data_IF_050706079827
#
_entry.id   IF_050706079827
#
_cell.length_a   1.000
_cell.length_b   1.000
_cell.length_c   1.000
_cell.angle_alpha   90.00
_cell.angle_beta   90.00
_cell.angle_gamma   90.00
#
_symmetry.space_group_name_H-M   'P 1'
#
loop_
_entity.id
_entity.type
_entity.pdbx_description
1 polymer ?
#
# COMPACT_ATOMS: atom_id res chain seq x y z
N UNK A 1 -18.51 9.81 57.68
CA UNK A 1 -18.20 10.61 56.22
C UNK A 1 -17.28 11.43 55.81
N UNK A 2 -15.75 12.30 56.48
CA UNK A 2 -15.35 13.07 55.75
C UNK A 2 -14.23 12.10 54.98
N UNK A 3 -14.11 10.46 55.13
CA UNK A 3 -13.07 9.52 54.70
C UNK A 3 -13.66 9.64 52.82
N UNK A 4 -14.73 9.56 52.59
CA UNK A 4 -15.20 9.48 51.63
C UNK A 4 -15.69 10.78 50.69
N UNK A 5 -15.78 11.43 51.28
CA UNK A 5 -15.25 13.06 50.27
C UNK A 5 -14.17 13.00 49.70
N UNK A 6 -12.94 12.71 50.51
CA UNK A 6 -11.52 12.96 50.28
C UNK A 6 -11.24 11.89 48.86
N UNK A 7 -11.82 10.79 49.06
CA UNK A 7 -11.63 9.82 48.10
C UNK A 7 -12.43 10.11 46.82
N UNK A 8 -13.34 10.82 46.92
CA UNK A 8 -14.13 11.30 45.43
C UNK A 8 -13.61 12.25 45.07
N UNK A 9 -12.98 13.35 46.04
CA UNK A 9 -11.90 14.63 45.28
C UNK A 9 -10.75 14.22 44.55
N UNK A 10 -9.85 13.15 45.02
CA UNK A 10 -9.01 12.41 44.18
C UNK A 10 -9.36 11.75 43.08
N UNK A 11 -10.26 11.22 42.77
CA UNK A 11 -11.28 10.61 41.59
C UNK A 11 -11.17 11.66 41.01
N UNK A 12 -11.99 12.58 41.17
CA UNK A 12 -12.35 14.00 40.22
C UNK A 12 -11.36 14.86 39.34
N UNK A 13 -10.47 14.54 40.62
CA UNK A 13 -8.71 15.49 40.00
C UNK A 13 -8.23 14.74 39.32
N UNK A 14 -8.19 13.84 39.55
CA UNK A 14 -7.64 12.69 38.66
C UNK A 14 -8.06 12.50 37.24
N UNK A 15 -9.20 12.56 36.73
CA UNK A 15 -10.47 12.52 36.36
C UNK A 15 -10.18 14.20 35.17
N UNK A 16 -10.05 15.36 36.16
CA UNK A 16 -9.43 16.23 35.42
C UNK A 16 -8.39 16.84 34.76
N UNK A 17 -7.28 16.19 35.56
CA UNK A 17 -6.04 16.27 35.23
C UNK A 17 -5.83 14.87 34.13
N UNK A 18 -6.63 14.23 33.34
CA UNK A 18 -6.59 13.22 32.33
C UNK A 18 -7.07 13.96 30.93
N UNK A 19 -7.78 15.22 31.63
CA UNK A 19 -8.68 15.90 30.26
C UNK A 19 -8.43 17.09 29.52
N UNK A 20 -7.43 17.41 30.37
CA UNK A 20 -6.54 18.81 29.82
C UNK A 20 -4.96 18.49 28.76
N UNK A 21 -5.07 16.78 28.48
CA UNK A 21 -3.93 16.34 28.01
C UNK A 21 -4.61 16.36 26.41
N UNK A 22 -4.34 17.13 25.31
CA UNK A 22 -4.73 16.76 23.86
C UNK A 22 -5.83 17.61 23.26
N UNK A 23 -5.88 18.69 23.24
CA UNK A 23 -6.55 19.21 22.52
C UNK A 23 -5.45 20.46 20.80
N UNK A 24 -4.84 19.26 20.70
CA UNK A 24 -4.64 18.86 19.17
C UNK A 24 -5.45 18.04 18.81
N UNK A 25 -6.08 18.73 17.58
CA UNK A 25 -6.54 17.11 16.98
C UNK A 25 -5.31 16.77 16.29
N UNK A 26 -4.61 15.72 16.72
CA UNK A 26 -4.11 14.50 16.79
C UNK A 26 -4.89 13.67 15.27
N UNK A 27 -4.03 13.68 14.46
CA UNK A 27 -4.74 12.84 13.10
C UNK A 27 -4.26 11.68 13.55
N UNK A 28 -5.69 10.89 13.97
CA UNK A 28 -5.62 9.67 14.45
C UNK A 28 -4.46 8.60 13.58
N UNK A 29 -3.48 7.80 14.54
CA UNK A 29 -2.63 7.20 13.48
C UNK A 29 -3.45 5.92 13.34
N UNK A 30 -2.90 5.59 12.20
CA UNK A 30 -3.55 4.38 11.76
C UNK A 30 -5.06 4.55 11.33
N UNK A 31 -5.11 5.33 10.03
CA UNK A 31 -6.64 6.09 9.81
C UNK A 31 -6.20 6.36 8.31
N UNK A 32 -7.58 6.63 7.85
CA UNK A 32 -8.09 6.97 6.82
C UNK A 32 -8.76 8.11 6.62
N UNK A 33 -7.72 9.00 5.49
CA UNK A 33 -8.56 10.22 4.97
C UNK A 33 -8.69 10.54 3.67
N UNK A 34 -9.42 10.83 2.87
CA UNK A 34 -10.14 11.56 1.50
C UNK A 34 -9.31 12.37 1.08
N UNK A 35 -8.74 12.77 0.25
CA UNK A 35 -8.33 13.98 -0.10
C UNK A 35 -8.95 14.38 -1.81
N UNK A 36 -8.58 15.43 -2.25
CA UNK A 36 -9.07 15.71 -3.71
C UNK A 36 -8.94 14.55 -4.48
N UNK A 37 -10.12 14.10 -5.53
CA UNK A 37 -9.77 13.59 -6.36
C UNK A 37 -8.83 14.20 -7.61
N UNK A 38 -8.55 13.63 -8.32
CA UNK A 38 -7.95 13.66 -9.51
C UNK A 38 -8.64 14.20 -10.60
N UNK A 39 -8.70 14.89 -11.70
CA UNK A 39 -9.43 15.43 -12.71
C UNK A 39 -10.09 13.96 -13.62
N UNK A 40 -8.64 13.00 -14.02
CA UNK A 40 -9.20 11.92 -14.82
C UNK A 40 -9.14 10.49 -14.02
N UNK A 41 -10.35 10.03 -13.98
CA UNK A 41 -9.99 8.25 -13.35
C UNK A 41 -9.05 7.45 -13.58
N UNK A 42 -8.67 6.67 -13.04
CA UNK A 42 -7.42 5.68 -13.23
C UNK A 42 -7.49 4.15 -12.65
N UNK A 43 -7.12 3.61 -13.84
CA UNK A 43 -6.66 1.99 -13.01
C UNK A 43 -5.29 1.92 -13.34
N UNK A 44 -4.07 1.27 -12.76
CA UNK A 44 -3.12 0.49 -13.48
C UNK A 44 -2.65 2.09 -13.69
N UNK A 45 -2.17 3.02 -13.13
CA UNK A 45 -1.69 4.07 -13.23
C UNK A 45 -0.77 4.08 -12.53
N UNK A 46 0.74 4.98 -12.91
CA UNK A 46 1.89 4.89 -12.47
C UNK A 46 1.65 6.14 -10.98
N UNK A 47 1.71 5.77 -10.10
CA UNK A 47 2.21 6.72 -8.97
C UNK A 47 3.79 7.07 -8.68
N UNK A 48 4.09 8.61 -8.67
CA UNK A 48 5.73 8.66 -7.99
C UNK A 48 5.51 9.97 -6.62
N UNK A 49 6.04 10.40 -5.95
CA UNK A 49 6.43 11.47 -5.00
C UNK A 49 7.74 11.91 -5.53
N UNK A 50 7.75 13.09 -6.20
CA UNK A 50 9.13 13.92 -6.43
C UNK A 50 9.07 15.64 -5.64
N UNK A 51 10.10 15.33 -4.67
CA UNK A 51 9.77 16.79 -3.74
C UNK A 51 8.45 16.98 -3.30
N UNK A 52 8.19 16.14 -2.59
CA UNK A 52 6.54 16.01 -1.82
C UNK A 52 5.65 16.21 -2.84
N UNK A 53 5.83 16.53 -4.00
CA UNK A 53 4.50 16.42 -4.98
C UNK A 53 4.13 15.53 -5.62
N UNK A 54 2.64 14.55 -5.42
CA UNK A 54 2.97 13.20 -5.92
C UNK A 54 2.38 13.53 -7.66
N UNK A 55 2.76 12.72 -8.14
CA UNK A 55 2.54 12.64 -9.42
C UNK A 55 1.48 11.08 -10.40
N UNK A 56 0.16 11.30 -10.83
CA UNK A 56 -0.62 10.27 -11.11
C UNK A 56 -0.80 10.04 -12.67
N UNK A 57 0.58 9.49 -13.42
CA UNK A 57 0.72 9.05 -14.78
C UNK A 57 0.30 8.30 -15.25
N UNK A 58 -0.82 8.11 -16.76
CA UNK A 58 -1.20 7.53 -17.63
C UNK A 58 -2.10 6.57 -16.86
N UNK A 59 -1.93 4.75 -17.00
CA UNK A 59 -3.09 4.19 -16.18
C UNK A 59 -4.11 3.60 -17.54
N UNK A 60 -5.71 3.16 -17.24
CA UNK A 60 -6.58 2.76 -17.93
C UNK A 60 -7.74 3.98 -17.02
N UNK A 61 -8.78 4.23 -18.53
CA UNK A 61 -9.83 4.47 -17.89
C UNK A 61 -11.00 4.34 -18.50
N UNK A 62 -12.64 3.66 -18.01
CA UNK A 62 -13.57 3.66 -18.72
C UNK A 62 -14.08 4.63 -19.34
N UNK A 63 -14.54 4.09 -21.21
CA UNK A 63 -14.38 4.49 -22.09
C UNK A 63 -15.92 4.16 -22.57
N UNK A 64 -16.84 5.00 -22.88
CA UNK A 64 -18.22 4.59 -23.42
C UNK A 64 -18.33 4.79 -25.09
N UNK A 65 -18.68 3.47 -25.39
CA UNK A 65 -18.96 4.07 -26.94
C UNK A 65 -20.16 4.09 -27.44
N UNK A 66 -21.34 3.57 -27.07
CA UNK A 66 -22.66 3.77 -27.03
C UNK A 66 -23.32 3.23 -25.65
N UNK A 67 -24.80 3.27 -25.62
CA UNK A 67 -25.58 3.76 -24.38
C UNK A 67 -25.36 2.23 -23.43
N UNK A 68 -24.83 1.05 -24.43
CA UNK A 68 -24.95 -0.33 -23.76
C UNK A 68 -23.30 -0.66 -23.87
N UNK A 69 -22.34 -0.30 -24.05
CA UNK A 69 -21.04 -0.80 -24.58
C UNK A 69 -20.08 0.39 -24.05
N UNK A 70 -19.46 -0.29 -22.92
CA UNK A 70 -18.28 0.53 -22.17
C UNK A 70 -16.94 -0.81 -22.54
N UNK A 71 -15.53 0.08 -22.56
CA UNK A 71 -14.05 -0.50 -22.46
C UNK A 71 -13.22 0.03 -21.89
N UNK A 72 -12.34 -0.51 -21.48
CA UNK A 72 -10.79 0.31 -20.68
C UNK A 72 -10.39 0.30 -22.16
N UNK A 73 -9.25 2.34 -21.98
CA UNK A 73 -8.53 2.37 -23.05
C UNK A 73 -7.72 2.89 -22.13
N UNK A 74 -6.08 2.69 -22.44
CA UNK A 74 -4.84 3.35 -21.82
C UNK A 74 -4.87 4.95 -22.08
N UNK A 75 -4.26 5.88 -21.06
CA UNK A 75 -4.72 7.35 -21.29
C UNK A 75 -2.98 7.90 -20.76
N UNK A 76 -2.80 8.61 -21.43
CA UNK A 76 -1.04 9.27 -21.31
C UNK A 76 -1.13 10.81 -19.99
N UNK A 77 -2.45 11.10 -19.95
CA UNK A 77 -2.29 12.18 -19.34
C UNK A 77 -1.21 12.21 -17.77
N UNK A 78 -0.83 12.89 -17.13
CA UNK A 78 -0.32 13.46 -16.06
C UNK A 78 -0.33 14.33 -15.09
N UNK A 79 -1.16 13.81 -13.76
CA UNK A 79 -1.44 14.95 -13.23
C UNK A 79 -0.47 15.66 -11.70
N UNK A 80 -0.42 16.51 -11.29
CA UNK A 80 0.84 16.56 -9.83
C UNK A 80 -0.31 17.00 -8.80
N UNK A 81 -0.37 16.17 -7.76
CA UNK A 81 -1.22 17.02 -7.13
C UNK A 81 -0.16 17.21 -5.21
N UNK A 82 -0.18 18.92 -5.20
CA UNK A 82 0.09 19.22 -3.88
C UNK A 82 -0.60 18.30 -2.61
N UNK A 83 -0.15 17.76 -1.97
CA UNK A 83 -0.68 17.54 -0.68
C UNK A 83 -0.85 18.71 0.27
N UNK A 84 -0.20 19.53 0.52
CA UNK A 84 -0.04 20.68 1.44
C UNK A 84 -1.18 21.42 0.94
N UNK A 85 -1.52 21.75 -0.55
CA UNK A 85 -3.05 22.94 -0.85
C UNK A 85 -3.87 22.14 -0.82
N UNK A 86 -3.64 20.76 -1.08
CA UNK A 86 -5.25 20.02 -1.63
C UNK A 86 -5.63 20.19 -2.88
N UNK A 87 -4.70 20.22 -4.03
CA UNK A 87 -5.10 20.77 -4.97
C UNK A 87 -3.90 19.60 -6.58
N UNK A 88 -4.91 19.46 -7.11
CA UNK A 88 -4.61 18.82 -8.92
C UNK A 88 -3.76 19.94 -9.79
N UNK A 89 -3.00 19.44 -10.55
CA UNK A 89 -2.48 20.77 -11.30
C UNK A 89 -2.08 19.76 -12.22
N UNK A 90 -2.28 20.17 -14.28
CA UNK A 90 -2.17 19.13 -15.15
C UNK A 90 -0.73 19.34 -15.76
N UNK A 91 0.01 18.19 -15.90
CA UNK A 91 1.23 18.28 -16.32
C UNK A 91 1.27 18.00 -17.75
N UNK A 92 2.47 17.78 -18.81
CA UNK A 92 2.59 17.42 -19.83
C UNK A 92 1.99 15.62 -19.82
N UNK A 93 1.62 15.41 -20.84
CA UNK A 93 1.43 14.21 -20.99
C UNK A 93 2.37 12.80 -21.61
N UNK A 94 2.60 11.86 -21.12
CA UNK A 94 3.21 10.95 -21.66
C UNK A 94 3.20 10.52 -23.09
N UNK A 95 4.24 10.45 -23.54
CA UNK A 95 4.17 10.37 -25.55
C UNK A 95 3.52 9.31 -25.76
N UNK A 96 3.92 7.88 -25.16
CA UNK A 96 2.80 6.59 -25.39
C UNK A 96 2.36 6.33 -23.84
N UNK A 97 0.58 6.23 -24.51
CA UNK A 97 -0.34 6.44 -23.52
C UNK A 97 -0.49 4.42 -23.37
N UNK A 98 -0.43 3.95 -21.90
CA UNK A 98 0.08 2.81 -21.37
C UNK A 98 -0.39 3.01 -19.58
N UNK A 99 -0.64 1.68 -19.38
CA UNK A 99 -0.86 1.60 -17.85
C UNK A 99 0.10 0.32 -17.59
N UNK A 100 -0.35 -0.18 -16.18
CA UNK A 100 0.47 -1.09 -15.29
C UNK A 100 1.83 -1.78 -16.01
N UNK A 101 2.36 -0.29 -15.84
CA UNK A 101 3.99 -0.02 -16.39
C UNK A 101 4.69 0.32 -14.67
N UNK A 102 5.97 -0.07 -14.59
CA UNK A 102 7.10 0.12 -13.42
C UNK A 102 6.92 1.67 -13.46
N UNK A 103 7.00 2.33 -12.45
CA UNK A 103 7.21 3.77 -12.05
C UNK A 103 8.17 3.74 -10.90
N UNK A 104 9.35 4.62 -11.53
CA UNK A 104 10.33 4.37 -10.49
C UNK A 104 10.78 6.49 -10.19
N UNK A 105 11.66 6.29 -9.55
CA UNK A 105 11.78 7.88 -8.64
C UNK A 105 13.18 7.68 -9.01
N UNK A 106 14.34 8.17 -9.89
CA UNK A 106 15.55 8.11 -9.27
C UNK A 106 15.78 9.55 -10.13
N UNK A 107 16.62 10.16 -9.34
CA UNK A 107 17.10 12.18 -9.65
C UNK A 107 15.87 13.06 -10.00
N UNK A 108 15.29 13.21 -9.34
CA UNK A 108 14.06 13.62 -9.31
C UNK A 108 12.93 13.55 -10.61
N UNK A 109 13.56 12.54 -11.34
CA UNK A 109 12.63 12.16 -12.62
C UNK A 109 11.86 11.39 -12.44
N UNK A 110 10.96 10.84 -12.81
CA UNK A 110 9.91 9.84 -12.71
C UNK A 110 9.89 9.10 -13.99
N UNK A 111 10.77 7.42 -14.05
CA UNK A 111 10.67 6.63 -14.87
C UNK A 111 9.46 6.10 -15.02
N UNK A 112 8.79 5.51 -15.99
CA UNK A 112 7.93 4.89 -16.25
C UNK A 112 8.13 3.70 -17.51
N UNK A 113 8.55 2.47 -17.36
CA UNK A 113 9.12 1.64 -18.11
C UNK A 113 8.30 0.15 -18.61
N UNK A 114 7.97 -0.08 -19.09
CA UNK A 114 6.92 -1.41 -19.36
C UNK A 114 5.39 -0.66 -19.87
N UNK A 115 4.76 -1.75 -19.48
CA UNK A 115 3.68 -1.68 -19.36
C UNK A 115 2.53 -2.00 -20.65
N UNK A 116 1.16 -1.94 -20.65
CA UNK A 116 0.66 -2.14 -22.11
C UNK A 116 -0.02 -1.09 -22.72
N UNK A 117 -0.56 -1.55 -23.76
CA UNK A 117 -1.58 0.08 -24.51
C UNK A 117 -3.04 -0.80 -24.46
N UNK A 118 -4.25 -0.35 -24.31
CA UNK A 118 -5.20 -0.59 -24.61
C UNK A 118 -6.43 0.23 -25.38
N UNK A 119 -7.01 -0.90 -26.62
CA UNK A 119 -8.01 -0.56 -26.76
C UNK A 119 -8.94 -1.37 -26.98
N UNK A 120 -9.82 -1.21 -26.56
CA UNK A 120 -11.14 -2.13 -26.27
C UNK A 120 -10.28 -3.41 -25.69
N UNK A 121 -10.60 -4.72 -26.47
CA UNK A 121 -10.10 -6.12 -26.04
C UNK A 121 -8.52 -6.50 -25.96
N UNK A 122 -8.19 -5.36 -27.05
CA UNK A 122 -6.46 -5.78 -27.72
C UNK A 122 -5.72 -4.53 -26.69
N UNK A 123 -4.96 -5.76 -25.95
CA UNK A 123 -3.56 -5.92 -25.06
C UNK A 123 -2.42 -6.18 -26.23
N UNK A 124 -1.50 -4.67 -26.01
CA UNK A 124 -0.33 -4.68 -26.51
C UNK A 124 0.38 -4.79 -25.63
N UNK A 125 1.59 -5.53 -25.12
CA UNK A 125 2.21 -5.36 -24.49
C UNK A 125 3.60 -4.25 -24.92
N UNK A 126 4.15 -3.42 -24.13
CA UNK A 126 5.21 -2.61 -24.28
C UNK A 126 6.52 -2.70 -23.87
N UNK A 127 7.49 -2.30 -24.33
CA UNK A 127 8.75 -2.80 -23.93
C UNK A 127 9.24 -1.14 -23.82
N UNK A 128 8.60 -0.02 -23.84
CA UNK A 128 9.03 1.14 -23.80
C UNK A 128 9.69 1.77 -22.36
N UNK A 129 10.71 2.89 -22.13
CA UNK A 129 11.06 3.73 -21.23
C UNK A 129 11.12 5.36 -21.49
N UNK A 130 10.03 5.59 -20.68
CA UNK A 130 10.29 7.01 -20.86
C UNK A 130 10.18 7.90 -19.50
N UNK A 131 10.86 8.65 -19.55
CA UNK A 131 11.13 9.28 -18.29
C UNK A 131 10.18 10.52 -18.75
N UNK A 132 10.00 11.12 -17.22
CA UNK A 132 9.81 12.76 -17.24
C UNK A 132 10.56 13.34 -16.06
N UNK A 133 11.04 14.68 -16.88
CA UNK A 133 11.08 15.61 -16.12
C UNK A 133 10.64 16.66 -15.14
N UNK A 134 10.57 16.34 -13.85
CA UNK A 134 9.75 16.99 -13.25
C UNK A 134 9.94 18.76 -12.99
N UNK A 135 10.94 19.26 -13.55
CA UNK A 135 11.44 20.37 -13.50
C UNK A 135 10.75 20.96 -14.81
N UNK A 136 11.08 20.88 -15.99
CA UNK A 136 11.16 20.97 -17.28
C UNK A 136 9.39 20.66 -17.77
N UNK A 137 8.68 19.82 -17.13
CA UNK A 137 7.38 19.53 -17.25
C UNK A 137 7.94 18.50 -18.73
N UNK A 138 8.59 17.92 -18.56
CA UNK A 138 8.75 17.22 -20.55
C UNK A 138 9.21 15.88 -20.18
N UNK A 139 9.17 14.91 -21.30
CA UNK A 139 9.65 13.69 -21.33
C UNK A 139 10.51 13.62 -22.27
N UNK A 140 11.56 12.19 -22.24
CA UNK A 140 12.36 11.96 -23.08
C UNK A 140 11.93 9.96 -22.87
N UNK A 141 12.63 9.85 -23.96
CA UNK A 141 12.79 8.23 -24.36
C UNK A 141 13.76 7.96 -23.88
N UNK A 142 13.80 6.55 -23.57
CA UNK A 142 15.16 5.97 -23.07
C UNK A 142 15.28 4.54 -24.05
N UNK A 143 16.42 4.15 -23.41
CA UNK A 143 16.65 2.76 -24.02
C UNK A 143 15.52 1.71 -23.27
N UNK A 144 14.72 0.83 -24.52
CA UNK A 144 13.62 0.11 -24.46
C UNK A 144 14.12 -0.91 -23.66
N UNK A 145 13.13 -1.49 -22.67
CA UNK A 145 13.27 -3.29 -22.19
C UNK A 145 13.90 -3.60 -23.20
N UNK A 146 14.73 -5.03 -23.22
CA UNK A 146 14.77 -6.23 -23.51
C UNK A 146 13.29 -7.13 -24.13
N UNK A 147 12.69 -6.95 -23.31
CA UNK A 147 11.22 -7.32 -23.46
C UNK A 147 10.04 -6.93 -22.56
N UNK A 148 9.25 -6.43 -23.57
CA UNK A 148 8.01 -5.96 -22.90
C UNK A 148 7.34 -6.78 -21.74
N UNK A 149 6.85 -5.83 -20.75
CA UNK A 149 6.36 -6.53 -19.80
C UNK A 149 5.40 -5.60 -19.21
N UNK A 150 4.25 -5.84 -18.21
CA UNK A 150 2.97 -4.87 -17.57
C UNK A 150 2.59 -5.93 -16.47
N UNK A 151 1.73 -5.32 -15.62
CA UNK A 151 1.82 -5.74 -14.37
C UNK A 151 2.89 -5.52 -13.45
N UNK A 152 4.32 -5.06 -13.85
CA UNK A 152 5.28 -5.02 -12.94
C UNK A 152 5.47 -3.60 -12.14
N UNK A 153 5.76 -3.64 -11.26
CA UNK A 153 6.22 -2.54 -10.44
C UNK A 153 8.23 -2.30 -10.59
N UNK A 154 8.62 -1.25 -10.61
CA UNK A 154 10.12 -0.64 -10.74
C UNK A 154 10.75 -0.38 -9.60
N UNK A 155 11.62 -1.05 -9.08
CA UNK A 155 12.40 -0.98 -7.61
C UNK A 155 13.73 -0.50 -7.74
N UNK A 156 13.91 0.62 -6.76
CA UNK A 156 15.25 1.54 -7.56
C UNK A 156 16.17 1.26 -5.95
N UNK A 157 17.30 0.63 -6.27
CA UNK A 157 18.47 0.32 -5.07
C UNK A 157 19.53 0.50 -5.61
N UNK A 158 20.25 0.63 -4.93
CA UNK A 158 22.06 1.48 -5.33
C UNK A 158 21.82 2.57 -6.64
N UNK A 159 21.15 3.00 -7.18
CA UNK A 159 20.92 3.84 -8.59
C UNK A 159 20.70 2.94 -9.42
N UNK A 160 20.36 1.71 -9.32
CA UNK A 160 19.64 1.26 -10.70
C UNK A 160 18.10 0.91 -10.61
N UNK A 161 17.41 0.41 -11.70
CA UNK A 161 16.10 0.37 -11.35
C UNK A 161 16.07 -0.91 -11.80
N UNK A 162 15.07 -1.69 -10.94
CA UNK A 162 14.65 -2.99 -10.99
C UNK A 162 13.59 -3.11 -11.39
N UNK A 163 13.35 -4.34 -12.26
CA UNK A 163 11.99 -4.72 -12.70
C UNK A 163 11.50 -6.40 -12.86
N UNK A 164 10.90 -6.91 -12.08
CA UNK A 164 10.75 -8.46 -11.64
C UNK A 164 9.75 -8.88 -11.93
N UNK A 165 9.71 -10.03 -12.99
CA UNK A 165 8.45 -10.71 -13.52
C UNK A 165 7.99 -9.93 -14.02
N UNK A 166 6.31 -10.10 -14.06
CA UNK A 166 5.16 -9.58 -14.77
C UNK A 166 4.55 -10.41 -16.29
N UNK A 167 3.58 -9.92 -16.38
CA UNK A 167 3.47 -10.76 -17.86
C UNK A 167 4.26 -10.46 -18.99
N UNK A 168 5.16 -11.74 -19.94
CA UNK A 168 5.08 -10.72 -21.06
C UNK A 168 4.13 -11.71 -22.11
N UNK A 169 4.90 -11.13 -23.26
CA UNK A 169 4.54 -12.02 -24.71
C UNK A 169 5.40 -13.15 -24.79
N UNK A 170 4.79 -14.36 -24.89
CA UNK A 170 5.17 -15.60 -24.99
C UNK A 170 5.68 -15.73 -26.40
N UNK A 171 7.34 -16.06 -26.59
CA UNK A 171 8.28 -16.14 -27.71
C UNK A 171 7.41 -16.74 -28.66
N UNK A 172 6.82 -18.31 -28.36
CA UNK A 172 6.07 -19.24 -28.74
C UNK A 172 4.85 -19.37 -29.32
N UNK A 173 3.96 -18.45 -28.68
CA UNK A 173 2.49 -18.67 -29.17
C UNK A 173 1.96 -16.96 -28.60
N UNK A 174 0.80 -16.91 -29.52
CA UNK A 174 -0.06 -15.12 -29.11
C UNK A 174 -0.23 -14.85 -27.83
N UNK A 175 0.19 -16.23 -26.75
CA UNK A 175 -0.64 -16.15 -25.46
C UNK A 175 0.12 -15.05 -24.21
N UNK A 176 -0.29 -14.64 -23.72
CA UNK A 176 0.25 -13.73 -22.40
C UNK A 176 0.99 -14.48 -21.41
N UNK A 177 1.89 -14.86 -20.60
CA UNK A 177 2.74 -15.54 -19.65
C UNK A 177 3.08 -15.17 -18.54
N UNK A 178 3.74 -15.48 -17.18
CA UNK A 178 4.13 -14.80 -15.98
C UNK A 178 5.82 -15.17 -16.21
N UNK A 179 6.52 -14.10 -16.07
CA UNK A 179 7.88 -14.37 -16.19
C UNK A 179 8.70 -14.39 -15.21
N UNK A 180 9.41 -14.60 -15.29
CA UNK A 180 10.66 -14.97 -13.86
C UNK A 180 12.00 -13.53 -14.26
N UNK A 181 11.88 -12.82 -14.90
CA UNK A 181 12.84 -12.17 -15.40
C UNK A 181 13.19 -11.12 -14.51
N UNK A 182 14.30 -10.64 -13.87
CA UNK A 182 14.88 -9.77 -13.56
C UNK A 182 16.01 -8.87 -14.49
N UNK A 183 14.93 -7.90 -14.81
CA UNK A 183 15.59 -6.50 -15.93
C UNK A 183 16.53 -5.57 -14.83
N UNK A 184 17.42 -5.16 -15.09
CA UNK A 184 17.97 -3.54 -14.48
C UNK A 184 18.38 -2.88 -15.17
N UNK A 185 17.95 -1.77 -15.00
CA UNK A 185 18.43 -0.58 -15.97
C UNK A 185 19.18 -0.09 -15.28
N UNK A 186 20.27 0.82 -15.70
CA UNK A 186 21.11 1.91 -15.29
C UNK A 186 20.87 2.76 -15.83
N UNK A 187 20.20 3.96 -15.40
CA UNK A 187 19.68 5.21 -15.72
C UNK A 187 21.04 6.39 -16.38
N UNK A 188 22.31 5.70 -15.70
CA UNK A 188 23.69 6.45 -16.14
C UNK A 188 23.90 6.43 -17.20
N UNK A 189 24.16 4.74 -17.40
CA UNK A 189 24.80 4.49 -19.21
C UNK A 189 23.75 4.13 -20.03
N UNK A 190 22.45 4.54 -19.44
CA UNK A 190 21.18 3.80 -20.42
C UNK A 190 21.24 2.39 -20.84
N UNK A 191 21.74 1.50 -19.84
CA UNK A 191 21.72 0.21 -20.40
C UNK A 191 21.15 -0.76 -19.55
N UNK A 192 20.66 -2.35 -20.03
CA UNK A 192 20.10 -3.30 -19.46
C UNK A 192 21.30 -4.37 -19.16
N UNK A 193 20.94 -4.82 -17.86
CA UNK A 193 21.22 -6.09 -17.05
C UNK A 193 20.14 -7.06 -17.01
N UNK A 194 20.61 -8.19 -16.52
CA UNK A 194 20.04 -9.30 -16.08
C UNK A 194 20.58 -9.72 -14.63
N UNK A 195 19.42 -9.85 -13.95
CA UNK A 195 19.59 -10.44 -12.36
C UNK A 195 19.15 -12.25 -12.44
N UNK A 196 19.27 -12.63 -11.30
CA UNK A 196 18.91 -13.70 -10.93
C UNK A 196 17.61 -14.09 -10.98
N UNK A 197 16.97 -14.84 -11.49
CA UNK A 197 15.36 -14.65 -12.04
C UNK A 197 14.54 -15.18 -10.78
N UNK A 198 13.06 -14.83 -10.27
CA UNK A 198 12.25 -14.93 -9.74
C UNK A 198 12.14 -16.79 -9.32
N UNK A 199 12.22 -17.05 -7.93
CA UNK A 199 12.17 -18.31 -8.00
C UNK A 199 10.27 -19.27 -8.43
N UNK A 200 9.60 -17.88 -8.25
CA UNK A 200 8.25 -17.90 -8.36
C UNK A 200 7.78 -16.79 -9.44
N UNK A 201 7.64 -17.21 -10.63
CA UNK A 201 7.66 -16.40 -11.22
C UNK A 201 5.52 -15.49 -11.05
N UNK A 202 5.67 -14.58 -11.10
CA UNK A 202 4.43 -13.32 -10.69
C UNK A 202 4.34 -12.16 -11.06
N UNK A 203 2.78 -11.82 -11.39
CA UNK A 203 2.66 -10.84 -12.09
C UNK A 203 1.36 -9.87 -10.89
N UNK A 204 1.31 -8.82 -11.17
CA UNK A 204 0.42 -7.93 -10.62
C UNK A 204 0.77 -7.76 -8.96
N UNK A 205 1.96 -8.29 -8.86
CA UNK A 205 2.29 -7.90 -7.12
C UNK A 205 2.71 -6.62 -6.47
N UNK A 206 2.29 -6.90 -5.44
CA UNK A 206 2.88 -5.74 -4.63
C UNK A 206 4.66 -5.60 -4.13
N UNK A 207 5.33 -4.58 -4.60
CA UNK A 207 6.98 -4.20 -4.30
C UNK A 207 6.77 -3.20 -2.92
N UNK A 208 8.31 -3.62 -2.76
CA UNK A 208 8.83 -2.37 -1.85
C UNK A 208 10.53 -2.06 -1.68
N UNK A 209 10.94 -1.32 -1.64
CA UNK A 209 12.35 -1.44 -1.12
C UNK A 209 12.51 -1.20 -0.26
N UNK A 210 13.10 -2.01 1.03
CA UNK A 210 13.62 -1.73 2.28
C UNK A 210 15.07 -2.74 2.72
N UNK A 211 15.82 -1.32 2.94
CA UNK A 211 17.58 -1.94 3.57
C UNK A 211 17.97 -2.24 2.53
N UNK A 212 18.04 -1.81 1.39
CA UNK A 212 18.70 -2.12 0.08
C UNK A 212 18.24 -3.57 -0.99
N UNK A 213 16.95 -4.40 0.08
CA UNK A 213 16.78 -5.33 -0.61
C UNK A 213 14.97 -5.09 -1.58
N UNK A 214 14.89 -5.89 -2.07
CA UNK A 214 13.29 -5.60 -2.86
C UNK A 214 12.26 -6.99 -2.29
N UNK A 215 11.76 -6.33 -1.63
CA UNK A 215 10.36 -7.05 -1.65
C UNK A 215 9.25 -7.25 -2.62
N UNK A 216 9.25 -8.50 -3.22
CA UNK A 216 8.38 -9.26 -4.00
C UNK A 216 7.39 -9.85 -3.36
N UNK A 217 5.89 -9.07 -3.15
CA UNK A 217 4.73 -10.00 -1.90
C UNK A 217 3.49 -10.20 -2.82
N UNK A 218 3.18 -11.00 -2.59
CA UNK A 218 2.05 -11.90 -3.14
C UNK A 218 1.96 -11.30 -5.33
N UNK A 219 0.82 -11.31 -5.51
CA UNK A 219 0.87 -11.47 -6.92
C UNK A 219 -0.02 -12.79 -7.73
N UNK A 220 -0.21 -13.01 -8.74
CA UNK A 220 -0.85 -13.77 -9.95
C UNK A 220 0.13 -14.63 -10.08
N UNK A 221 0.38 -15.73 -9.89
CA UNK A 221 1.24 -16.69 -10.07
C UNK A 221 0.51 -17.69 -11.28
N UNK A 222 1.53 -18.73 -11.96
CA UNK A 222 0.51 -19.61 -12.83
C UNK A 222 -0.71 -20.30 -12.72
N UNK A 223 -1.51 -20.51 -13.92
CA UNK A 223 -2.46 -21.22 -13.35
C UNK A 223 -3.99 -19.79 -12.71
N UNK A 224 -3.40 -18.34 -12.81
CA UNK A 224 -4.16 -17.47 -12.22
C UNK A 224 -4.14 -17.44 -10.82
N UNK A 225 -3.10 -18.55 -10.12
CA UNK A 225 -3.31 -18.29 -8.82
C UNK A 225 -3.10 -17.31 -8.10
N UNK A 226 -3.50 -16.66 -7.02
CA UNK A 226 -2.88 -15.81 -6.04
C UNK A 226 -2.14 -16.23 -5.02
N UNK A 227 -0.60 -15.84 -5.23
CA UNK A 227 0.45 -16.55 -4.30
C UNK A 227 0.40 -15.64 -2.79
N UNK A 228 0.99 -16.60 -1.55
CA UNK A 228 1.04 -15.79 -0.33
C UNK A 228 2.63 -15.78 0.12
N UNK A 229 3.44 -15.82 -1.30
CA UNK A 229 4.73 -15.81 -0.91
C UNK A 229 5.40 -14.35 -0.73
N UNK A 230 6.27 -14.16 -0.21
CA UNK A 230 6.71 -12.94 0.13
C UNK A 230 8.59 -13.48 -0.26
N UNK A 231 9.04 -13.29 -1.73
CA UNK A 231 10.26 -12.88 -2.08
C UNK A 231 10.94 -12.05 -2.25
N UNK A 232 12.60 -12.05 -1.56
CA UNK A 232 13.12 -11.15 -1.21
C UNK A 232 14.39 -11.11 -2.09
N UNK A 233 14.43 -10.15 -2.83
CA UNK A 233 15.74 -10.28 -4.01
C UNK A 233 16.73 -9.23 -2.80
N UNK A 234 17.93 -9.44 -3.07
CA UNK A 234 19.14 -8.68 -2.69
C UNK A 234 20.00 -8.46 -4.05
N UNK A 235 20.02 -7.52 -4.47
CA UNK A 235 20.63 -6.82 -5.50
C UNK A 235 22.28 -6.67 -5.17
N UNK A 236 22.71 -6.95 -4.09
CA UNK A 236 24.12 -7.10 -3.86
C UNK A 236 24.70 -8.12 -3.76
N UNK A 237 24.02 -9.22 -3.89
CA UNK A 237 24.35 -10.62 -3.94
C UNK A 237 23.80 -11.40 -4.65
N UNK A 238 23.05 -10.97 -5.65
CA UNK A 238 22.03 -11.79 -6.73
C UNK A 238 21.13 -12.72 -6.25
N UNK A 239 20.72 -12.96 -5.16
CA UNK A 239 20.28 -13.56 -4.47
C UNK A 239 19.17 -13.85 -4.04
N UNK A 240 17.80 -14.52 -3.91
CA UNK A 240 16.73 -14.49 -3.50
C UNK A 240 16.73 -15.23 -2.30
N UNK A 241 15.47 -14.83 -1.46
CA UNK A 241 15.25 -15.12 -0.05
C UNK A 241 13.48 -14.98 -0.04
N UNK A 242 13.20 -16.06 1.03
CA UNK A 242 11.62 -15.94 1.39
C UNK A 242 11.46 -15.24 2.61
N UNK A 243 10.82 -14.28 2.64
CA UNK A 243 9.95 -14.08 4.17
C UNK A 243 8.88 -14.54 4.36
N UNK A 244 8.40 -14.33 5.96
CA UNK A 244 7.02 -15.23 6.46
C UNK A 244 6.24 -14.61 4.50
N UNK A 245 5.05 -15.69 4.80
CA UNK A 245 4.30 -15.56 3.90
C UNK A 245 2.89 -14.57 4.39
N UNK A 246 2.50 -13.75 3.56
CA UNK A 246 1.44 -12.61 3.83
C UNK A 246 0.54 -13.64 3.84
N UNK A 247 -0.55 -13.06 5.36
CA UNK A 247 -1.57 -13.62 5.61
C UNK A 247 -3.23 -14.06 4.58
N UNK A 248 -2.89 -12.91 3.46
CA UNK A 248 -4.03 -12.70 2.51
C UNK A 248 -3.17 -12.78 1.51
N UNK A 249 -3.01 -13.25 0.59
CA UNK A 249 -2.54 -13.14 -1.02
C UNK A 249 -3.13 -12.12 -1.56
N UNK A 250 -2.39 -11.36 -2.33
CA UNK A 250 -3.20 -10.18 -2.91
C UNK A 250 -2.99 -10.08 -4.85
N UNK A 251 -3.21 -10.02 -5.72
CA UNK A 251 -3.18 -9.81 -6.94
C UNK A 251 -3.53 -8.37 -7.07
N UNK A 252 -3.01 -7.62 -8.18
CA UNK A 252 -3.67 -6.41 -8.46
C UNK A 252 -3.33 -5.51 -6.96
N UNK A 253 -2.48 -5.28 -5.77
CA UNK A 253 -2.28 -4.38 -5.00
C UNK A 253 -1.15 -3.57 -4.82
N UNK A 254 -0.97 -2.99 -4.18
CA UNK A 254 0.17 -2.01 -4.61
C UNK A 254 1.12 -2.11 -3.36
N UNK A 255 2.11 -1.40 -3.07
CA UNK A 255 3.03 -1.63 -1.35
C UNK A 255 3.30 -0.07 -1.40
N UNK A 256 3.82 0.33 0.03
CA UNK A 256 4.52 1.28 0.47
C UNK A 256 6.02 1.14 1.75
N UNK A 257 6.79 1.53 1.65
CA UNK A 257 7.63 1.45 2.82
C UNK A 257 7.73 2.62 3.31
N UNK A 258 7.82 2.77 4.10
CA UNK A 258 7.99 3.52 5.61
C UNK A 258 9.45 3.84 5.90
N UNK A 259 10.44 4.33 6.27
CA UNK A 259 11.47 4.45 6.47
C UNK A 259 12.03 4.38 8.07
N UNK A 260 10.71 4.84 8.82
CA UNK A 260 11.15 5.12 10.23
C UNK A 260 11.45 6.20 10.92
N UNK A 261 11.09 7.42 10.22
CA UNK A 261 11.22 8.78 10.59
C UNK A 261 10.19 9.22 11.11
N UNK A 262 8.64 9.19 10.84
CA UNK A 262 7.53 9.52 11.10
C UNK A 262 6.83 8.64 11.57
N UNK A 263 6.68 7.45 10.73
CA UNK A 263 6.30 6.03 11.48
C UNK A 263 7.03 5.11 11.42
N UNK A 264 6.34 3.81 11.91
CA UNK A 264 6.76 2.81 12.27
C UNK A 264 6.88 2.36 10.87
N UNK A 265 9.24 1.59 10.91
CA UNK A 265 9.59 1.08 9.89
C UNK A 265 8.93 -0.30 9.33
N UNK A 266 8.44 -0.06 8.39
CA UNK A 266 7.83 -1.33 7.74
C UNK A 266 6.92 -1.37 6.18
N UNK A 267 6.31 -2.20 5.65
CA UNK A 267 6.15 -2.45 4.00
C UNK A 267 4.72 -2.59 4.15
N UNK A 268 3.74 -1.48 3.80
CA UNK A 268 2.38 -1.91 3.65
C UNK A 268 2.07 -2.15 2.62
N UNK A 269 1.03 -3.30 2.03
CA UNK A 269 0.58 -3.85 1.42
C UNK A 269 -0.68 -3.14 1.05
N UNK A 270 -1.42 -2.61 0.58
CA UNK A 270 -2.73 -2.06 0.40
C UNK A 270 -3.81 -2.32 -0.78
N UNK A 271 -5.00 -2.60 -0.43
CA UNK A 271 -5.60 -3.42 -1.46
C UNK A 271 -5.33 -4.33 -2.51
N UNK A 272 -6.08 -4.45 -3.77
CA UNK A 272 -5.48 -5.70 -4.39
C UNK A 272 -6.61 -6.89 -4.53
N UNK A 273 -6.67 -7.56 -4.97
CA UNK A 273 -8.01 -8.51 -5.46
C UNK A 273 -7.23 -10.48 -4.87
N UNK A 274 -8.22 -10.80 -3.43
CA UNK A 274 -8.48 -11.98 -3.55
C UNK A 274 -8.63 -12.94 -4.27
N UNK A 275 -9.35 -12.80 -5.34
CA UNK A 275 -9.93 -13.68 -6.67
C UNK A 275 -9.83 -12.85 -7.46
N UNK A 276 -9.14 -14.07 -8.64
CA UNK A 276 -8.78 -13.83 -9.65
C UNK A 276 -10.19 -13.08 -10.66
N UNK A 277 -11.19 -13.83 -10.52
CA UNK A 277 -12.66 -13.35 -11.05
C UNK A 277 -13.28 -13.19 -10.43
N UNK A 278 -14.79 -12.74 -10.76
CA UNK A 278 -14.56 -11.54 -10.50
C UNK A 278 -13.48 -10.86 -9.79
N UNK A 279 -12.86 -9.59 -10.10
CA UNK A 279 -12.04 -8.78 -9.13
C UNK A 279 -13.34 -8.16 -8.13
N UNK A 280 -12.99 -9.10 -6.59
CA UNK A 280 -13.18 -8.12 -5.85
C UNK A 280 -12.60 -7.62 -4.95
N UNK A 281 -12.33 -6.35 -4.51
CA UNK A 281 -11.18 -5.57 -4.08
C UNK A 281 -10.91 -6.21 -2.49
N UNK A 282 -10.39 -5.78 -1.82
CA UNK A 282 -9.46 -6.29 -0.50
C UNK A 282 -9.45 -5.11 0.11
N UNK A 283 -10.33 -4.83 1.49
CA UNK A 283 -10.21 -3.43 2.10
C UNK A 283 -9.49 -3.85 3.18
N UNK A 284 -8.58 -4.69 3.44
CA UNK A 284 -8.03 -5.29 4.41
C UNK A 284 -6.40 -5.08 3.97
N UNK A 285 -6.03 -3.93 4.65
CA UNK A 285 -4.38 -3.72 4.88
C UNK A 285 -3.25 -4.36 5.45
N UNK A 286 -2.40 -5.18 4.97
CA UNK A 286 -1.45 -5.93 5.90
C UNK A 286 -0.09 -5.18 5.63
N UNK A 287 0.70 -5.49 6.97
CA UNK A 287 2.14 -4.63 7.25
C UNK A 287 2.85 -5.85 7.64
N UNK A 288 4.26 -5.56 6.78
CA UNK A 288 5.06 -6.29 7.13
C UNK A 288 6.32 -6.11 7.68
N UNK A 289 6.90 -6.49 8.95
CA UNK A 289 8.24 -5.67 9.94
C UNK A 289 8.94 -6.91 9.12
N UNK A 290 9.90 -6.58 8.38
CA UNK A 290 11.39 -7.16 7.89
C UNK A 290 12.32 -6.89 9.62
N UNK A 291 12.36 -6.39 10.10
CA UNK A 291 13.05 -6.95 11.51
C UNK A 291 12.54 -7.94 12.05
N UNK A 292 11.07 -7.94 12.16
CA UNK A 292 10.86 -9.56 13.06
C UNK A 292 10.13 -10.77 12.35
N UNK A 293 10.57 -10.57 10.63
CA UNK A 293 9.98 -11.54 9.54
C UNK A 293 8.45 -11.64 10.27
N UNK A 294 7.53 -10.66 10.25
CA UNK A 294 6.19 -11.09 11.12
C UNK A 294 5.32 -10.10 10.27
N UNK A 295 3.96 -10.29 10.20
CA UNK A 295 2.90 -9.42 9.11
C UNK A 295 1.84 -9.61 10.78
N UNK A 296 1.54 -7.89 10.83
CA UNK A 296 0.19 -7.40 11.59
C UNK A 296 -0.65 -7.19 10.37
N UNK A 297 -1.85 -6.44 11.01
CA UNK A 297 -3.05 -5.67 9.87
C UNK A 297 -3.16 -4.60 10.36
N UNK A 298 -3.41 -3.84 9.28
CA UNK A 298 -3.58 -1.55 9.16
C UNK A 298 -4.92 -1.38 9.10
N UNK A 299 -5.55 -0.35 9.15
CA UNK A 299 -6.62 -0.10 9.59
C UNK A 299 -6.90 -0.25 8.18
N UNK A 300 -8.21 -1.04 7.73
CA UNK A 300 -8.63 -1.02 6.54
C UNK A 300 -8.83 0.27 5.66
N UNK A 301 -8.48 -0.02 4.49
CA UNK A 301 -9.38 1.15 3.25
C UNK A 301 -11.15 1.17 3.40
N UNK A 302 -11.48 2.33 3.87
CA UNK A 302 -13.38 2.66 3.53
C UNK A 302 -13.43 2.05 2.18
N UNK A 303 -12.94 1.81 1.41
CA UNK A 303 -13.64 1.20 0.19
C UNK A 303 -12.27 0.46 -0.61
N UNK A 304 -12.98 -0.98 -0.64
CA UNK A 304 -11.20 -1.67 -1.44
C UNK A 304 -11.10 -1.33 -3.41
N UNK A 305 -10.67 -1.63 -3.39
CA UNK A 305 -9.30 -1.27 -4.55
C UNK A 305 -8.65 -1.78 -5.14
N UNK A 306 -8.57 -2.26 -6.23
CA UNK A 306 -7.96 -3.19 -7.30
C UNK A 306 -7.24 -2.12 -8.21
N UNK A 307 -6.18 -2.75 -8.74
CA UNK A 307 -5.34 -1.75 -9.48
C UNK A 307 -4.68 -0.29 -9.26
N UNK A 308 -4.99 0.18 -7.59
CA UNK A 308 -4.30 1.76 -7.48
C UNK A 308 -3.05 1.16 -7.51
N UNK A 309 -2.46 2.44 -7.16
CA UNK A 309 -1.08 2.78 -7.22
C UNK A 309 -1.02 3.41 -5.48
N UNK A 310 0.12 3.03 -4.96
CA UNK A 310 0.80 3.65 -3.24
C UNK A 310 1.94 4.50 -3.69
N UNK A 311 1.84 5.53 -3.03
CA UNK A 311 3.54 6.16 -3.15
C UNK A 311 3.26 6.71 -1.45
N UNK A 312 4.53 7.45 -1.36
CA UNK A 312 5.23 7.48 0.27
C UNK A 312 5.53 9.11 0.15
N UNK A 313 5.20 9.97 0.75
CA UNK A 313 5.66 11.25 1.27
C UNK A 313 5.81 11.19 2.78
N UNK A 314 6.96 11.52 3.59
CA UNK A 314 7.20 11.58 4.51
C UNK A 314 6.81 10.63 5.58
N UNK A 315 6.91 9.31 5.02
CA UNK A 315 6.45 7.89 5.57
C UNK A 315 5.03 8.12 6.09
N UNK A 316 3.84 8.79 5.27
CA UNK A 316 2.54 8.98 4.95
C UNK A 316 2.28 8.38 3.32
N UNK A 317 1.35 6.79 3.55
CA UNK A 317 0.68 6.61 2.10
C UNK A 317 -0.39 7.05 1.96
N UNK A 318 -0.34 7.60 0.53
CA UNK A 318 -0.90 8.00 -1.10
C UNK A 318 -1.45 7.00 -1.48
N UNK A 319 -3.26 6.74 -1.35
CA UNK A 319 -3.04 5.53 -2.55
C UNK A 319 -4.36 5.79 -3.27
N UNK A 320 -3.70 5.91 -4.67
CA UNK A 320 -4.15 6.93 -5.90
C UNK A 320 -4.91 5.79 -7.16
N UNK A 321 -6.35 6.59 -7.33
CA UNK A 321 -7.13 5.61 -7.83
C UNK A 321 -7.53 4.41 -7.65
N UNK A 322 -7.50 3.28 -8.86
CA UNK A 322 -8.06 2.22 -8.60
C UNK A 322 -9.02 1.68 -8.28
N UNK A 323 -9.95 0.48 -8.84
CA UNK A 323 -11.25 0.12 -8.67
C UNK A 323 -11.96 -0.70 -7.93
N UNK A 324 -13.05 -0.91 -7.37
CA UNK A 324 -13.86 -1.95 -6.63
C UNK A 324 -14.01 -2.82 -7.42
N UNK A 325 -14.59 -2.81 -8.65
CA UNK A 325 -14.97 -4.16 -9.54
C UNK A 325 -15.29 -3.82 -10.73
N UNK A 326 -15.53 -4.81 -11.43
CA UNK A 326 -15.16 -4.92 -13.14
C UNK A 326 -15.88 -3.68 -13.84
N UNK A 327 -17.37 -3.39 -13.32
CA UNK A 327 -17.79 -2.18 -13.44
C UNK A 327 -17.59 -0.50 -13.06
N UNK A 328 -16.54 -0.76 -12.19
CA UNK A 328 -15.84 0.87 -11.64
C UNK A 328 -14.26 0.49 -11.09
N UNK A 329 -13.37 0.05 -12.27
CA UNK A 329 -12.30 -0.52 -11.82
C UNK A 329 -11.30 0.60 -12.07
N UNK A 330 -11.71 2.09 -12.35
CA UNK A 330 -11.34 2.82 -12.62
C UNK A 330 -11.78 3.89 -11.58
N UNK A 331 -10.84 4.75 -10.88
CA UNK A 331 -11.28 6.22 -9.82
C UNK A 331 -10.41 7.06 -10.17
N UNK A 332 -10.81 8.21 -9.49
CA UNK A 332 -10.00 9.63 -9.13
C UNK A 332 -9.86 9.39 -7.65
N UNK A 333 -10.37 8.93 -7.07
CA UNK A 333 -10.82 8.83 -5.30
C UNK A 333 -8.99 9.02 -5.20
N UNK A 334 -8.39 9.73 -3.86
CA UNK A 334 -6.92 9.75 -3.42
C UNK A 334 -7.40 9.57 -2.05
N UNK A 335 -6.96 8.89 -1.58
CA UNK A 335 -6.78 8.54 -0.09
C UNK A 335 -4.90 8.53 0.99
N UNK A 336 -5.48 9.40 1.49
CA UNK A 336 -3.73 9.21 2.32
C UNK A 336 -4.31 8.26 3.73
N UNK A 337 -3.00 7.54 3.92
CA UNK A 337 -3.48 7.13 5.42
C UNK A 337 -2.27 7.17 5.99
N UNK A 338 -2.44 7.79 7.34
CA UNK A 338 -2.08 8.35 8.58
C UNK A 338 -1.07 6.32 9.29
N UNK A 339 0.46 5.87 9.20
CA UNK A 339 0.35 5.30 9.63
C UNK A 339 0.89 4.89 11.46
N UNK A 340 0.80 3.66 11.95
CA UNK A 340 1.26 3.94 12.56
C UNK A 340 2.46 4.48 13.12
N UNK A 341 2.42 5.42 14.73
CA UNK A 341 3.52 5.91 15.14
C UNK A 341 5.13 4.87 16.00
N UNK A 342 6.15 5.13 15.75
CA UNK A 342 6.61 3.77 16.64
C UNK A 342 6.50 3.49 18.03
N UNK A 343 5.81 4.69 18.57
CA UNK A 343 5.33 4.27 19.78
C UNK A 343 4.47 3.18 20.19
N UNK A 344 3.22 3.30 19.24
CA UNK A 344 2.01 2.31 19.28
C UNK A 344 2.11 0.97 18.67
N UNK A 345 3.06 1.02 17.82
CA UNK A 345 3.98 -0.11 16.71
C UNK A 345 4.34 -1.22 18.09
N UNK A 346 5.21 -0.32 18.87
CA UNK A 346 5.49 -1.76 20.22
C UNK A 346 4.70 -1.69 21.42
N UNK A 347 3.79 -1.08 21.39
CA UNK A 347 2.76 -1.39 22.52
C UNK A 347 1.37 -2.56 22.42
N UNK A 348 0.92 -2.45 20.87
CA UNK A 348 0.47 -3.90 20.81
C UNK A 348 0.91 -5.04 20.27
N UNK A 349 1.84 -4.96 19.89
CA UNK A 349 2.90 -6.30 19.16
C UNK A 349 3.47 -7.12 20.81
N UNK A 350 3.42 -7.12 21.87
CA UNK A 350 3.93 -8.22 23.07
C UNK A 350 2.52 -8.55 23.25
N UNK A 351 3.05 -9.88 23.33
CA UNK A 351 2.34 -10.90 23.54
C UNK A 351 1.48 -11.03 25.27
N UNK A 352 2.13 -9.91 25.71
CA UNK A 352 1.97 -9.47 27.06
C UNK A 352 0.41 -8.99 27.14
N UNK A 353 0.57 -7.81 26.42
CA UNK A 353 -0.79 -6.91 26.25
C UNK A 353 -2.08 -7.46 26.53
N UNK A 354 -2.44 -8.60 25.73
CA UNK A 354 -3.97 -9.01 26.17
C UNK A 354 -4.03 -9.99 26.94
N UNK A 355 -2.67 -10.26 27.38
CA UNK A 355 -2.77 -11.26 28.93
C UNK A 355 -2.85 -10.10 30.12
N UNK A 356 -2.24 -8.99 29.98
CA UNK A 356 -2.31 -8.06 31.11
C UNK A 356 -3.72 -7.00 30.78
N UNK A 357 -3.96 -7.49 29.47
CA UNK A 357 -5.61 -6.30 30.07
C UNK A 357 -6.76 -7.43 30.07
N UNK A 358 -6.39 -8.59 29.85
CA UNK A 358 -7.60 -9.65 30.57
C UNK A 358 -7.08 -9.67 32.16
N UNK A 359 -6.15 -9.87 32.27
CA UNK A 359 -5.31 -10.19 34.33
C UNK A 359 -6.51 -9.08 34.88
N UNK A 360 -6.49 -7.76 34.32
CA UNK A 360 -6.92 -6.13 35.02
C UNK A 360 -8.30 -6.45 35.02
N UNK A 361 -9.17 -6.84 33.89
CA UNK A 361 -10.66 -7.09 33.86
C UNK A 361 -11.09 -7.81 34.51
N UNK A 362 -10.11 -8.84 34.71
CA UNK A 362 -10.79 -10.17 35.45
C UNK A 362 -10.23 -9.77 37.11
N UNK A 363 -9.74 -8.80 37.64
CA UNK A 363 -9.36 -8.19 39.12
C UNK A 363 -10.21 -7.62 39.01
N UNK A 364 -10.36 -6.31 37.75
CA UNK A 364 -12.21 -5.04 38.46
C UNK A 364 -12.74 -6.27 38.56
N UNK A 365 -13.18 -7.13 37.88
CA UNK A 365 -14.72 -7.86 38.03
C UNK A 365 -14.79 -8.45 39.42
N UNK A 366 -13.50 -9.25 39.88
CA UNK A 366 -13.77 -10.10 41.37
C UNK A 366 -13.87 -9.04 42.25
N UNK A 367 -13.20 -7.94 42.13
CA UNK A 367 -13.08 -6.61 43.08
C UNK A 367 -14.82 -6.17 43.26
N UNK A 368 -15.03 -5.99 41.83
CA UNK A 368 -17.01 -5.50 42.16
C UNK A 368 -17.48 -6.35 42.47
N UNK A 369 -17.15 -7.70 42.39
CA UNK A 369 -18.38 -8.96 42.65
C UNK A 369 -18.20 -9.44 44.70
N UNK A 370 -16.99 -9.15 44.72
CA UNK A 370 -16.59 -9.17 46.20
C UNK A 370 -17.04 -8.01 47.48
N UNK A 371 -17.20 -7.01 46.59
CA UNK A 371 -18.04 -5.32 46.90
C UNK A 371 -19.28 -5.43 46.96
N UNK A 372 -19.82 -6.21 46.58
CA UNK A 372 -21.13 -6.42 46.47
C UNK A 372 -21.72 -7.68 47.00
N UNK A 373 -20.88 -8.87 47.06
CA UNK A 373 -21.18 -10.02 48.31
C UNK A 373 -21.06 -9.06 49.73
N UNK A 374 -20.27 -8.59 49.89
CA UNK A 374 -19.55 -7.65 51.21
C UNK A 374 -20.84 -6.95 51.59
N UNK A 375 -21.36 -6.03 50.68
CA UNK A 375 -22.92 -5.59 51.02
C UNK A 375 -23.91 -6.13 51.39
N UNK A 376 -24.16 -7.48 50.25
CA UNK A 376 -25.25 -7.66 50.62
C UNK A 376 -25.63 -8.70 52.31
N UNK A 377 -24.00 -9.22 52.70
CA UNK A 377 -23.47 -9.92 53.63
C UNK A 377 -23.97 -8.70 55.20
N UNK A 378 -23.65 -7.68 55.16
CA UNK A 378 -24.16 -6.65 55.70
C UNK A 378 -25.20 -5.98 55.92
N UNK A 379 -26.12 -6.37 55.04
CA UNK A 379 -27.68 -5.62 54.79
C UNK A 379 -27.87 -6.83 55.72
N UNK A 380 -27.68 -8.40 55.81
CA UNK A 380 -28.38 -9.57 56.40
C UNK A 380 -28.08 -9.53 57.86
N UNK A 381 -26.83 -9.30 58.22
CA UNK A 381 -26.23 -9.36 59.85
C UNK A 381 -27.49 -8.07 60.53
N UNK A 382 -27.56 -7.10 59.95
CA UNK A 382 -28.42 -6.19 60.04
C UNK A 382 -29.75 -6.02 60.35
N UNK A 383 -30.43 -6.83 59.33
CA UNK A 383 -31.90 -7.69 59.57
C UNK A 383 -31.76 -8.81 60.80
N UNK A 384 -30.78 -9.38 61.27
CA UNK A 384 -30.90 -10.48 61.85
C UNK A 384 -30.58 -9.90 63.54
N UNK A 385 -30.09 -8.93 64.01
CA UNK A 385 -30.18 -7.85 65.01
C UNK A 385 -31.43 -6.86 65.77
N UNK A 386 -32.75 -7.44 65.03
CA UNK A 386 -33.39 -6.48 65.19
C UNK A 386 -34.57 -7.21 66.45
#
# INVERSE_FOLDING_TARGET
>A
MKNRALALAFISALLFSLTVAITSASEADNSWVTKKSMNSARTGAGAAAVNEIIYAIGGSQRHFGSDTEFFYVTINSTEAYNPAADTWTEKASMPTSRGDFGTAVYQNKIYCIGGKTLWKIDVNVTNVNEVYDTERDSWETKTPMPTGSYGIEANVVDGKIYLIGGWIQSESSSNIEKSDRVDIYDPVTDTWDTGSPIPMAVAGYASAVMDGKIYVISGVASGSTITNLTQIYDPKTDKWSSGMPIPMGVGNGAAGATTGTKAAKAIYVIGGSNATYPLSGQYMNQVYFPETNSWSVAASMPVDRAGLSVTVVNDTLYAIGGGHNIFTMDSAVVMLYTPFTSSSAGIEHSPIVPVVIAVLFFVAVVVMGAGLLYRKKHKKIQQTTN
#
